data_IF_532998756888
#
_entry.id   IF_532998756888
#
_cell.length_a   1.000
_cell.length_b   1.000
_cell.length_c   1.000
_cell.angle_alpha   90.00
_cell.angle_beta   90.00
_cell.angle_gamma   90.00
#
_symmetry.space_group_name_H-M   'P 1'
#
loop_
_entity.id
_entity.type
_entity.pdbx_description
1 polymer ?
#
# COMPACT_ATOMS: atom_id res chain seq x y z
N UNK A 1 -3.65 -11.57 4.84
CA UNK A 1 -3.50 -10.78 5.08
C UNK A 1 -3.73 -9.95 6.64
N UNK A 2 -4.74 -11.16 7.26
CA UNK A 2 -4.97 -11.28 8.92
C UNK A 2 -3.73 -10.15 9.94
N UNK A 3 -2.87 -10.45 9.36
CA UNK A 3 -1.48 -10.58 10.17
C UNK A 3 -1.06 -8.97 10.02
N UNK A 4 -1.28 -8.73 8.84
CA UNK A 4 -0.72 -7.37 8.89
C UNK A 4 -1.37 -5.81 9.25
N UNK A 5 -2.68 -6.69 9.16
CA UNK A 5 -3.61 -5.67 9.52
C UNK A 5 -4.11 -5.78 10.76
N UNK A 6 -4.23 -7.04 11.76
CA UNK A 6 -3.57 -6.92 13.14
C UNK A 6 -2.20 -6.26 13.85
N UNK A 7 -1.25 -6.33 13.10
CA UNK A 7 -0.06 -5.16 13.48
C UNK A 7 -0.49 -4.25 13.80
N UNK A 8 -0.74 -3.71 11.93
CA UNK A 8 -1.49 -1.91 12.06
C UNK A 8 -2.22 -1.51 13.02
N UNK A 9 -3.31 -2.35 13.31
CA UNK A 9 -4.05 -2.25 14.34
C UNK A 9 -3.65 -2.17 15.58
N UNK A 10 -2.78 -2.93 15.94
CA UNK A 10 -1.76 -2.88 17.26
C UNK A 10 -0.89 -1.75 17.43
N UNK A 11 -0.21 -0.89 16.54
CA UNK A 11 0.46 0.03 16.60
C UNK A 11 0.12 1.46 16.11
N UNK A 12 -1.19 1.75 16.24
CA UNK A 12 -2.16 2.94 15.59
C UNK A 12 -3.13 3.30 16.57
N UNK A 13 -3.32 4.24 17.59
CA UNK A 13 -4.65 4.77 18.33
C UNK A 13 -5.49 5.22 17.77
N UNK A 14 -4.92 6.65 16.23
CA UNK A 14 -6.27 7.37 15.99
C UNK A 14 -5.64 6.88 15.06
N UNK A 15 -6.56 5.77 14.39
CA UNK A 15 -6.05 5.85 13.05
C UNK A 15 -6.98 7.19 11.89
N UNK A 16 -5.40 7.35 10.84
CA UNK A 16 -5.98 8.34 9.86
C UNK A 16 -5.43 7.39 8.35
N UNK A 17 -6.44 6.86 7.50
CA UNK A 17 -5.96 6.28 6.37
C UNK A 17 -6.31 7.22 5.21
N UNK A 18 -4.52 6.20 4.47
CA UNK A 18 -4.38 7.20 3.26
C UNK A 18 -3.97 6.48 2.12
N UNK A 19 -4.39 6.96 0.89
CA UNK A 19 -4.92 6.50 -0.37
C UNK A 19 -3.43 6.72 -0.91
N UNK A 20 -2.03 6.06 -1.15
CA UNK A 20 -1.05 6.62 -2.09
C UNK A 20 -0.74 6.08 -3.26
N UNK A 21 -0.21 6.63 -4.62
CA UNK A 21 0.28 6.44 -5.45
C UNK A 21 1.48 5.97 -5.74
N UNK A 22 2.08 4.88 -6.61
CA UNK A 22 3.68 4.63 -6.78
C UNK A 22 3.90 4.52 -8.48
N UNK A 23 4.57 4.73 -9.08
CA UNK A 23 5.00 4.72 -10.65
C UNK A 23 4.54 3.57 -11.64
N UNK A 24 3.57 3.73 -12.08
CA UNK A 24 3.19 2.64 -13.25
C UNK A 24 4.04 1.65 -13.71
N UNK A 25 5.64 2.47 -13.86
CA UNK A 25 6.22 1.47 -14.40
C UNK A 25 6.74 0.36 -13.29
N UNK A 26 6.96 0.22 -12.07
CA UNK A 26 7.15 -0.64 -11.24
C UNK A 26 5.92 -1.84 -11.36
N UNK A 27 4.71 -1.89 -12.31
CA UNK A 27 3.94 -2.70 -12.60
C UNK A 27 4.48 -3.81 -13.85
N UNK A 28 5.54 -3.80 -14.09
CA UNK A 28 6.59 -4.48 -14.73
C UNK A 28 7.14 -5.29 -14.11
N UNK A 29 7.35 -5.53 -12.62
CA UNK A 29 7.95 -5.84 -11.61
C UNK A 29 6.64 -6.98 -11.27
N UNK A 30 7.59 -8.06 -10.30
CA UNK A 30 6.45 -9.80 -9.85
C UNK A 30 5.52 -8.86 -9.01
N UNK A 31 4.32 -8.93 -9.12
CA UNK A 31 3.42 -8.48 -8.20
C UNK A 31 4.12 -9.07 -6.73
N UNK A 32 4.50 -10.07 -6.44
CA UNK A 32 4.67 -10.60 -4.96
C UNK A 32 5.94 -9.74 -4.47
N UNK A 33 7.40 -8.88 -5.52
CA UNK A 33 7.73 -8.36 -5.04
C UNK A 33 7.28 -6.90 -4.47
N UNK A 34 6.51 -6.40 -5.28
CA UNK A 34 5.92 -5.26 -4.55
C UNK A 34 4.98 -5.24 -3.32
N UNK A 35 4.39 -6.21 -3.54
CA UNK A 35 3.20 -6.70 -2.26
C UNK A 35 4.57 -6.95 -0.91
N UNK A 36 5.65 -7.41 -1.26
CA UNK A 36 6.68 -8.02 -0.11
C UNK A 36 7.05 -6.78 0.37
N UNK A 37 7.63 -5.83 -0.45
CA UNK A 37 8.13 -4.32 -0.21
C UNK A 37 6.99 -3.34 0.67
N UNK A 38 5.73 -3.50 0.25
CA UNK A 38 4.52 -2.79 0.78
C UNK A 38 4.36 -3.12 1.98
N UNK A 39 3.93 -4.39 2.19
CA UNK A 39 3.29 -5.02 3.53
C UNK A 39 4.81 -4.94 4.42
N UNK A 40 5.87 -5.46 4.23
CA UNK A 40 6.63 -5.80 5.00
C UNK A 40 7.95 -5.02 5.82
N UNK A 41 8.23 -4.12 4.58
CA UNK A 41 9.08 -3.15 5.15
C UNK A 41 8.21 -1.46 5.22
N UNK A 42 7.00 -1.22 4.86
CA UNK A 42 5.88 -0.42 4.82
C UNK A 42 4.71 -0.50 5.41
N UNK A 43 4.41 -1.77 6.09
CA UNK A 43 2.90 -2.00 6.84
C UNK A 43 2.11 -1.40 5.54
N UNK A 44 2.20 -0.94 4.39
CA UNK A 44 1.11 -0.94 3.16
C UNK A 44 0.58 -2.09 2.96
N UNK A 45 -0.77 -1.68 2.58
CA UNK A 45 -1.84 -2.62 1.63
C UNK A 45 -2.00 -2.08 0.44
N UNK A 46 -1.52 -3.40 -0.61
CA UNK A 46 -1.63 -3.21 -1.66
C UNK A 46 -3.27 -3.28 -2.27
N UNK A 47 -3.59 -2.44 -3.17
CA UNK A 47 -4.63 -2.22 -3.17
C UNK A 47 -5.12 -3.10 -4.82
N UNK A 48 -5.94 -4.45 -4.95
CA UNK A 48 -6.10 -4.46 -6.28
C UNK A 48 -7.42 -4.40 -6.78
N UNK A 49 -7.27 -4.11 -8.49
CA UNK A 49 -8.48 -3.92 -8.74
C UNK A 49 -10.00 -5.21 -8.71
N UNK A 50 -11.08 -4.57 -8.21
CA UNK A 50 -12.09 -5.18 -7.88
C UNK A 50 -12.94 -6.01 -9.25
N UNK A 51 -12.28 -7.51 -8.88
CA UNK A 51 -12.98 -8.34 -10.21
C UNK A 51 -14.28 -9.01 -9.85
N UNK A 52 -15.43 -8.58 -11.04
CA UNK A 52 -16.49 -8.91 -10.70
C UNK A 52 -16.74 -10.08 -11.53
N UNK A 53 -15.50 -10.55 -12.59
CA UNK A 53 -15.51 -11.59 -13.11
C UNK A 53 -14.53 -12.85 -12.81
N UNK A 54 -14.06 -13.34 -11.67
CA UNK A 54 -13.14 -14.25 -11.33
C UNK A 54 -13.73 -15.03 -12.11
N UNK A 55 -13.44 -14.72 -13.77
CA UNK A 55 -12.93 -16.84 -14.47
C UNK A 55 -11.47 -16.85 -14.42
N UNK A 56 -10.74 -16.40 -14.32
CA UNK A 56 -9.54 -16.52 -13.90
C UNK A 56 -8.63 -16.79 -12.68
N UNK A 57 -9.35 -16.11 -11.55
CA UNK A 57 -8.96 -16.57 -9.94
C UNK A 57 -7.53 -15.32 -9.62
N UNK A 58 -7.03 -14.68 -10.64
CA UNK A 58 -6.28 -13.97 -10.87
C UNK A 58 -6.40 -12.03 -10.25
N UNK A 59 -6.19 -12.04 -9.11
CA UNK A 59 -6.39 -10.40 -8.72
C UNK A 59 -5.10 -9.43 -9.31
N UNK A 60 -5.76 -8.47 -10.10
CA UNK A 60 -5.04 -7.23 -10.20
C UNK A 60 -4.51 -5.94 -9.81
N UNK A 61 -3.03 -6.26 -9.64
CA UNK A 61 -2.04 -5.18 -8.47
C UNK A 61 -2.70 -3.51 -9.25
N UNK A 62 -3.00 -3.04 -8.77
CA UNK A 62 -3.06 -1.20 -9.15
C UNK A 62 -2.03 -0.52 -8.62
N UNK A 63 -1.50 0.81 -9.32
CA UNK A 63 -0.43 1.09 -8.87
C UNK A 63 -0.81 1.99 -7.52
N UNK A 64 -1.24 1.30 -6.56
CA UNK A 64 -2.02 1.94 -5.35
C UNK A 64 -1.43 1.30 -4.38
N UNK A 65 -1.42 1.93 -3.10
CA UNK A 65 -1.62 1.50 -1.89
C UNK A 65 -1.91 1.82 -1.03
N UNK A 66 -2.63 1.81 0.11
CA UNK A 66 -3.37 2.00 1.66
C UNK A 66 -2.25 1.54 2.78
N UNK A 67 -2.35 2.88 3.42
CA UNK A 67 -1.49 3.32 4.38
C UNK A 67 -2.05 3.99 5.82
N UNK A 68 -1.78 3.39 7.39
CA UNK A 68 -2.57 3.94 8.17
C UNK A 68 -1.79 4.89 9.02
N UNK A 69 -1.67 5.62 9.29
CA UNK A 69 -1.22 6.72 9.97
C UNK A 69 -1.89 6.85 11.63
N UNK A 70 -0.64 6.93 12.51
CA UNK A 70 -1.60 7.62 14.11
C UNK A 70 -1.75 9.30 13.85
N UNK A 71 -3.05 9.78 14.37
CA UNK A 71 -2.68 11.22 14.32
C UNK A 71 -4.21 11.68 13.36
N UNK A 72 -4.46 12.88 12.74
CA UNK A 72 -5.51 13.65 12.44
C UNK A 72 -4.96 13.73 11.04
N UNK A 73 -5.80 14.71 10.04
CA UNK A 73 -5.98 14.82 8.77
C UNK A 73 -4.83 16.02 8.40
N UNK A 74 -3.93 16.73 9.19
CA UNK A 74 -2.72 17.58 8.89
C UNK A 74 -1.93 17.12 7.80
N UNK A 75 -1.76 17.97 6.39
CA UNK A 75 -0.29 17.48 5.93
C UNK A 75 -0.53 16.33 5.18
N UNK A 76 -2.06 16.13 4.91
CA UNK A 76 -1.88 14.36 3.87
C UNK A 76 -1.12 14.42 3.31
N UNK A 77 -1.28 15.08 2.51
CA UNK A 77 -0.84 15.27 0.83
C UNK A 77 0.93 15.18 0.94
N UNK A 78 1.65 16.11 2.14
CA UNK A 78 2.76 15.74 2.49
C UNK A 78 3.78 14.18 2.40
N UNK A 79 2.59 13.54 3.49
CA UNK A 79 2.79 12.49 3.86
C UNK A 79 2.71 10.99 2.72
N UNK A 80 1.22 11.10 2.05
CA UNK A 80 1.21 10.73 1.14
C UNK A 80 2.51 10.56 0.16
N UNK A 81 3.17 11.74 -0.38
CA UNK A 81 4.04 12.09 -1.26
C UNK A 81 5.81 11.64 -0.73
N UNK A 82 5.85 11.52 0.61
CA UNK A 82 7.13 11.01 1.50
C UNK A 82 6.74 9.89 1.02
N UNK A 83 5.62 8.53 1.77
CA UNK A 83 5.09 7.48 1.60
C UNK A 83 5.66 6.82 0.01
N UNK A 84 4.86 7.32 -0.84
CA UNK A 84 5.68 7.03 -2.34
C UNK A 84 7.28 7.38 -2.45
N UNK A 85 7.68 8.50 -2.21
CA UNK A 85 9.18 8.32 -2.06
C UNK A 85 9.85 7.11 -1.71
N UNK A 86 9.34 6.95 -0.62
CA UNK A 86 10.48 5.61 0.08
C UNK A 86 9.68 4.65 0.03
N UNK A 87 8.78 4.46 -0.99
CA UNK A 87 8.44 2.66 -1.65
C UNK A 87 9.36 2.93 -3.21
N UNK A 88 9.07 4.02 -4.01
CA UNK A 88 10.20 4.07 -5.16
C UNK A 88 11.65 3.87 -4.51
N UNK A 89 12.21 4.55 -3.56
CA UNK A 89 13.29 4.56 -3.25
C UNK A 89 13.66 2.51 -2.49
N UNK A 90 12.94 1.97 -2.47
CA UNK A 90 12.92 0.71 -2.19
C UNK A 90 13.24 -0.25 -3.28
N UNK A 91 12.56 0.46 -4.92
CA UNK A 91 12.17 -0.29 -5.59
C UNK A 91 13.09 -0.07 -6.49
N UNK A 92 14.04 0.74 -6.56
CA UNK A 92 14.94 1.70 -7.34
C UNK A 92 16.32 0.66 -7.23
#
# INVERSE_FOLDING_TARGET
EDRLLTEVTNLVEWPTVLLGDFEKDFLELPSEVLVTSMAVHQRYFPVFQKNEDNKTGEKKLLPNFVTVRNGDERALDTVRRGNAKVLRARLS
#
